data_IF_113521604438
#
_entry.id   IF_113521604438
#
_cell.length_a   1.000
_cell.length_b   1.000
_cell.length_c   1.000
_cell.angle_alpha   90.00
_cell.angle_beta   90.00
_cell.angle_gamma   90.00
#
_symmetry.space_group_name_H-M   'P 1'
#
loop_
_entity.id
_entity.type
_entity.pdbx_description
1 polymer ?
#
# COMPACT_ATOMS: atom_id res chain seq x y z
N UNK A 1 -21.91 -12.67 -0.52
CA UNK A 1 -20.46 -12.17 -0.87
C UNK A 1 -19.45 -13.16 -1.34
N UNK A 2 -18.64 -12.25 -2.00
CA UNK A 2 -17.91 -12.90 -2.78
C UNK A 2 -16.38 -11.97 -2.30
N UNK A 3 -14.63 -12.85 -2.10
CA UNK A 3 -14.49 -12.32 -1.28
C UNK A 3 -12.86 -11.64 -2.41
N UNK A 4 -13.39 -11.79 -3.75
CA UNK A 4 -12.19 -10.89 -4.73
C UNK A 4 -13.19 -10.40 -5.70
N UNK A 5 -12.42 -9.19 -5.74
CA UNK A 5 -13.38 -8.11 -7.03
C UNK A 5 -12.81 -8.85 -8.48
N UNK A 6 -13.38 -8.86 -9.11
CA UNK A 6 -13.02 -8.69 -11.05
C UNK A 6 -11.94 -8.03 -11.13
N UNK A 7 -11.08 -8.37 -11.82
CA UNK A 7 -9.95 -7.59 -12.08
C UNK A 7 -8.58 -7.14 -10.61
N UNK A 8 -9.18 -7.62 -9.34
CA UNK A 8 -8.18 -7.39 -8.29
C UNK A 8 -6.48 -7.40 -8.91
N UNK A 9 -5.99 -7.91 -9.76
CA UNK A 9 -4.74 -8.12 -10.29
C UNK A 9 -4.30 -6.73 -10.76
N UNK A 10 -5.12 -5.82 -11.36
CA UNK A 10 -4.71 -4.52 -11.86
C UNK A 10 -4.32 -3.76 -10.52
N UNK A 11 -4.41 -4.24 -9.27
CA UNK A 11 -3.43 -3.62 -7.93
C UNK A 11 -2.74 -4.53 -7.60
N UNK A 12 -2.81 -5.81 -7.47
CA UNK A 12 -2.08 -7.09 -6.98
C UNK A 12 -0.71 -6.96 -7.94
N UNK A 13 -0.71 -7.29 -9.20
CA UNK A 13 0.25 -7.42 -10.28
C UNK A 13 1.23 -6.29 -10.35
N UNK A 14 2.38 -6.88 -9.77
CA UNK A 14 3.14 -5.14 -9.96
C UNK A 14 3.39 -4.97 -11.22
N UNK A 15 3.60 -5.31 -12.45
CA UNK A 15 3.40 -4.65 -13.40
C UNK A 15 2.36 -3.81 -13.90
N UNK A 16 0.92 -4.43 -13.73
CA UNK A 16 -0.23 -3.36 -13.64
C UNK A 16 -0.18 -2.65 -13.04
N UNK A 17 -0.24 -2.68 -11.61
CA UNK A 17 0.05 -1.54 -10.46
C UNK A 17 0.64 -0.02 -10.76
N UNK A 18 2.26 -0.15 -11.16
CA UNK A 18 2.79 0.53 -11.74
C UNK A 18 2.65 1.15 -12.88
N UNK A 19 2.14 0.53 -13.65
CA UNK A 19 0.92 0.70 -15.25
C UNK A 19 -0.53 1.90 -14.83
N UNK A 20 -1.05 1.56 -13.73
CA UNK A 20 -2.05 2.15 -13.20
C UNK A 20 -1.62 3.51 -12.49
N UNK A 21 -0.83 3.21 -11.70
CA UNK A 21 -0.12 4.56 -11.05
C UNK A 21 0.66 5.65 -12.28
N UNK A 22 1.18 5.07 -13.20
CA UNK A 22 1.98 5.88 -14.16
C UNK A 22 0.62 6.43 -14.93
N UNK A 23 -0.86 6.09 -15.35
CA UNK A 23 -1.51 6.49 -15.39
C UNK A 23 -2.31 7.31 -15.20
N UNK A 24 -2.85 7.16 -13.78
CA UNK A 24 -3.56 8.14 -12.69
C UNK A 24 -3.07 9.19 -13.02
N UNK A 25 -1.71 8.91 -12.50
CA UNK A 25 -0.97 10.94 -12.25
C UNK A 25 -0.67 11.41 -13.82
N UNK A 26 -0.93 10.55 -14.75
CA UNK A 26 -1.14 11.78 -15.97
C UNK A 26 -2.39 11.76 -16.06
N UNK A 27 -3.52 11.77 -15.26
CA UNK A 27 -4.94 11.93 -15.72
C UNK A 27 -5.42 12.86 -14.79
N UNK A 28 -4.36 13.13 -13.38
CA UNK A 28 -4.54 14.28 -12.69
C UNK A 28 -3.63 15.37 -12.91
N UNK A 29 -2.24 15.39 -13.64
CA UNK A 29 -1.71 16.54 -14.63
C UNK A 29 -2.72 16.79 -16.05
N UNK A 30 -3.35 16.21 -16.63
CA UNK A 30 -4.10 16.60 -17.41
C UNK A 30 -5.34 17.48 -16.68
N UNK A 31 -6.38 16.98 -15.84
CA UNK A 31 -6.84 17.64 -15.05
C UNK A 31 -6.42 19.06 -14.08
N UNK A 32 -5.61 19.36 -14.17
CA UNK A 32 -4.51 20.16 -13.39
C UNK A 32 -4.66 20.21 -11.76
N UNK A 33 -4.57 19.11 -11.27
CA UNK A 33 -5.03 18.89 -9.94
C UNK A 33 -3.51 19.06 -8.95
N UNK A 34 -3.60 19.40 -8.09
CA UNK A 34 -2.22 19.93 -7.25
C UNK A 34 -1.61 18.67 -6.94
N UNK A 35 -2.51 17.62 -7.23
CA UNK A 35 -1.85 15.93 -6.23
C UNK A 35 -1.08 15.80 -7.73
N UNK A 36 -0.55 16.17 -8.49
CA UNK A 36 -0.07 15.97 -9.84
C UNK A 36 1.47 17.14 -9.82
N UNK A 37 1.30 17.86 -8.70
CA UNK A 37 2.77 18.68 -8.29
C UNK A 37 3.65 17.94 -8.37
N UNK A 38 5.32 18.28 -9.34
CA UNK A 38 6.52 18.01 -9.20
C UNK A 38 7.45 19.32 -8.64
N UNK A 39 8.52 18.38 -8.33
CA UNK A 39 9.71 19.30 -7.53
C UNK A 39 10.49 18.82 -7.90
N UNK A 40 11.54 19.17 -8.44
CA UNK A 40 12.86 19.18 -8.79
C UNK A 40 13.80 18.35 -7.48
N UNK A 41 14.49 17.10 -7.43
CA UNK A 41 15.01 16.36 -6.21
C UNK A 41 16.26 16.11 -6.63
N UNK A 42 17.33 16.36 -6.18
CA UNK A 42 18.55 16.12 -6.65
C UNK A 42 18.98 14.83 -5.57
N UNK A 43 19.48 13.67 -6.53
CA UNK A 43 19.71 12.18 -6.17
C UNK A 43 21.49 12.20 -5.60
N UNK A 44 21.12 11.27 -4.93
CA UNK A 44 22.73 10.98 -4.78
C UNK A 44 24.31 10.94 -6.17
N UNK A 45 24.97 11.95 -5.83
CA UNK A 45 25.72 11.98 -7.04
C UNK A 45 25.71 13.56 -7.74
N UNK A 46 24.65 14.49 -7.46
CA UNK A 46 24.00 15.87 -7.76
C UNK A 46 23.29 16.03 -9.11
N UNK A 47 22.85 14.39 -9.71
CA UNK A 47 21.87 14.54 -10.27
C UNK A 47 20.27 15.42 -10.17
N UNK A 48 20.01 16.14 -10.80
CA UNK A 48 18.55 16.80 -10.18
C UNK A 48 17.53 15.89 -11.51
N UNK A 49 16.55 15.52 -10.88
CA UNK A 49 15.44 14.82 -11.33
C UNK A 49 14.12 15.33 -10.68
N UNK A 50 12.90 15.51 -11.91
CA UNK A 50 11.82 15.48 -11.45
C UNK A 50 11.44 14.54 -10.57
N UNK A 51 10.21 14.95 -9.84
CA UNK A 51 9.50 13.62 -9.35
C UNK A 51 8.15 14.54 -8.51
N UNK A 52 7.17 13.61 -8.35
CA UNK A 52 6.02 13.96 -7.90
C UNK A 52 6.52 14.46 -5.97
N UNK A 53 5.26 14.88 -5.78
CA UNK A 53 5.90 16.01 -4.14
C UNK A 53 4.93 15.09 -4.02
N UNK A 54 3.43 14.58 -3.59
CA UNK A 54 2.35 13.34 -2.90
C UNK A 54 2.56 12.42 -3.61
N UNK A 55 2.57 11.97 -5.54
CA UNK A 55 2.23 10.69 -5.38
C UNK A 55 3.99 10.11 -6.03
N UNK A 56 5.23 10.00 -5.01
CA UNK A 56 6.28 9.69 -5.35
C UNK A 56 6.57 8.29 -4.03
N UNK A 57 5.24 7.55 -3.79
CA UNK A 57 5.87 6.37 -3.10
C UNK A 57 5.98 5.06 -4.02
N UNK A 58 6.20 5.19 -5.47
CA UNK A 58 6.48 3.43 -6.02
C UNK A 58 7.79 3.59 -6.14
N UNK A 59 8.56 2.97 -5.64
CA UNK A 59 10.00 2.90 -6.56
C UNK A 59 10.08 2.25 -7.79
N UNK A 60 10.87 3.32 -8.33
CA UNK A 60 11.53 3.28 -9.83
C UNK A 60 12.15 1.55 -10.04
N UNK A 61 11.22 1.07 -10.91
CA UNK A 61 10.56 -0.63 -11.62
C UNK A 61 11.10 -0.92 -12.98
N UNK A 62 11.44 -2.18 -12.86
CA UNK A 62 11.62 -2.47 -13.85
C UNK A 62 11.50 -4.35 -14.03
N UNK A 63 10.48 -4.52 -15.48
CA UNK A 63 10.32 -6.16 -15.66
C UNK A 63 11.42 -6.60 -16.93
N UNK A 64 12.09 -7.59 -15.84
CA UNK A 64 13.09 -7.92 -16.47
C UNK A 64 12.80 -9.06 -17.40
N UNK A 65 13.37 -9.75 -18.51
CA UNK A 65 14.32 -9.52 -19.53
C UNK A 65 13.69 -7.74 -20.25
N UNK A 66 12.40 -7.55 -20.06
CA UNK A 66 11.89 -6.82 -20.88
C UNK A 66 12.23 -5.67 -21.00
N UNK A 67 12.63 -4.66 -19.69
CA UNK A 67 13.23 -3.40 -19.59
C UNK A 67 14.37 -3.55 -18.90
N UNK A 68 15.49 -4.61 -19.82
CA UNK A 68 17.19 -4.58 -19.15
C UNK A 68 17.66 -3.66 -20.06
N UNK A 69 17.65 -3.27 -20.78
CA UNK A 69 18.12 -1.59 -21.50
C UNK A 69 17.50 -0.31 -20.56
N UNK A 70 16.90 -0.59 -20.04
CA UNK A 70 16.43 1.06 -19.08
C UNK A 70 16.78 1.14 -17.87
N UNK A 71 16.75 -0.69 -17.42
CA UNK A 71 17.57 -0.45 -16.55
C UNK A 71 18.93 -0.41 -16.19
N UNK A 72 19.82 -0.73 -17.00
CA UNK A 72 20.95 -1.03 -17.38
C UNK A 72 21.31 0.79 -17.66
N UNK A 73 20.80 1.33 -18.00
CA UNK A 73 20.67 2.97 -18.14
C UNK A 73 20.66 3.26 -17.17
N UNK A 74 20.05 2.92 -16.23
CA UNK A 74 19.23 3.77 -14.93
C UNK A 74 20.41 3.14 -13.77
N UNK A 75 20.85 2.25 -13.80
CA UNK A 75 22.04 1.47 -13.00
C UNK A 75 23.34 2.42 -13.03
N UNK A 76 23.58 2.68 -14.37
CA UNK A 76 24.94 3.35 -14.45
C UNK A 76 24.71 5.07 -14.36
N UNK A 77 23.45 5.56 -13.85
CA UNK A 77 23.42 6.77 -13.70
C UNK A 77 23.47 7.06 -12.24
N UNK A 78 23.33 5.92 -11.27
CA UNK A 78 23.42 5.65 -9.88
C UNK A 78 24.18 4.35 -9.38
N UNK A 79 25.20 4.03 -9.87
CA UNK A 79 25.85 2.78 -9.53
C UNK A 79 26.28 2.43 -8.06
N UNK A 80 25.92 3.32 -6.83
CA UNK A 80 25.97 3.19 -5.90
C UNK A 80 24.51 3.00 -4.95
N UNK A 81 23.65 2.68 -6.51
CA UNK A 81 22.22 2.54 -6.32
C UNK A 81 21.67 0.99 -5.33
N UNK A 82 21.23 0.65 -4.25
CA UNK A 82 20.83 -0.35 -3.83
C UNK A 82 19.60 -0.90 -4.93
N UNK A 83 19.43 -1.96 -5.17
CA UNK A 83 18.59 -2.40 -6.49
C UNK A 83 17.85 -3.82 -5.42
N UNK A 84 16.47 -3.88 -5.35
CA UNK A 84 15.82 -4.85 -4.74
C UNK A 84 15.10 -5.54 -6.07
N UNK A 85 16.19 -6.79 -6.64
CA UNK A 85 15.66 -7.84 -7.41
C UNK A 85 14.75 -9.02 -7.07
N UNK A 86 13.39 -9.17 -7.56
CA UNK A 86 12.12 -9.83 -6.74
C UNK A 86 12.07 -10.48 -8.43
N UNK A 87 12.14 -11.77 -8.23
CA UNK A 87 11.87 -12.68 -9.49
C UNK A 87 9.99 -12.80 -9.34
N UNK A 88 9.35 -12.73 -10.63
CA UNK A 88 8.32 -12.71 -10.74
C UNK A 88 7.46 -13.75 -10.43
N UNK A 89 6.56 -13.58 -9.00
CA UNK A 89 5.82 -14.58 -8.53
C UNK A 89 6.50 -15.07 -7.04
N UNK A 90 7.44 -14.55 -6.67
CA UNK A 90 8.33 -15.38 -5.00
C UNK A 90 8.94 -13.81 -4.33
N UNK A 91 8.48 -13.52 -3.35
CA UNK A 91 9.22 -12.75 -2.26
C UNK A 91 9.23 -13.47 -1.02
N UNK A 92 10.57 -13.28 -0.36
CA UNK A 92 10.77 -14.34 1.36
C UNK A 92 12.22 -14.12 2.02
N UNK A 93 12.15 -13.69 3.02
CA UNK A 93 13.73 -13.48 4.10
C UNK A 93 13.64 -12.78 5.29
N UNK A 94 14.78 -12.84 5.88
CA UNK A 94 15.18 -12.18 7.57
C UNK A 94 15.94 -11.54 8.22
N UNK A 95 17.13 -11.04 7.83
CA UNK A 95 18.40 -11.11 8.40
C UNK A 95 19.08 -9.15 8.10
N UNK A 96 19.67 -9.11 8.74
CA UNK A 96 20.17 -7.54 9.37
C UNK A 96 20.62 -7.31 7.85
N UNK A 97 20.32 -6.12 7.19
CA UNK A 97 20.45 -5.37 5.45
C UNK A 97 21.88 -5.54 5.78
N UNK A 98 22.87 -6.07 4.98
CA UNK A 98 24.05 -5.39 4.86
C UNK A 98 24.59 -5.48 3.58
N UNK A 99 25.64 -4.40 2.66
CA UNK A 99 25.30 -3.95 1.42
C UNK A 99 26.74 -4.53 1.34
N UNK A 100 27.50 -5.82 1.73
CA UNK A 100 28.30 -6.24 1.66
C UNK A 100 28.49 -7.31 0.41
N UNK A 101 28.88 -7.34 -0.73
CA UNK A 101 29.16 -7.82 -1.98
C UNK A 101 28.85 -9.37 -1.51
N UNK A 102 29.66 -10.01 -0.40
CA UNK A 102 29.87 -11.48 -0.21
C UNK A 102 28.55 -11.88 0.48
N UNK A 103 27.33 -11.03 0.66
CA UNK A 103 26.32 -11.26 2.02
C UNK A 103 24.92 -11.73 0.51
N UNK A 104 25.07 -11.01 -0.99
CA UNK A 104 24.20 -11.20 -1.54
C UNK A 104 23.42 -12.46 -1.66
N UNK A 105 24.13 -13.02 -1.91
CA UNK A 105 23.11 -14.63 -2.28
C UNK A 105 22.60 -15.19 -1.08
N UNK A 106 22.80 -14.57 0.31
CA UNK A 106 22.51 -14.80 1.38
C UNK A 106 20.44 -14.46 1.45
N UNK A 107 20.07 -15.01 0.85
CA UNK A 107 18.63 -14.68 0.59
C UNK A 107 17.74 -14.80 2.23
N UNK A 108 18.21 -14.96 3.27
CA UNK A 108 17.71 -14.68 4.60
C UNK A 108 18.16 -12.73 4.68
N UNK A 109 19.36 -12.38 4.06
CA UNK A 109 19.71 -11.02 4.62
C UNK A 109 18.15 -10.01 3.73
N UNK A 110 17.77 -10.56 2.32
CA UNK A 110 17.46 -9.52 1.23
C UNK A 110 15.55 -9.34 1.38
N UNK A 111 15.27 -10.39 2.15
CA UNK A 111 13.76 -10.53 1.84
C UNK A 111 13.17 -10.45 3.27
N UNK A 112 11.71 -10.50 3.44
CA UNK A 112 11.10 -10.04 4.83
C UNK A 112 10.26 -11.29 5.29
N UNK A 113 9.68 -12.09 4.28
CA UNK A 113 8.40 -12.75 4.82
C UNK A 113 8.90 -14.14 5.89
N UNK A 114 8.05 -14.41 6.38
CA UNK A 114 8.47 -15.63 7.60
C UNK A 114 8.55 -16.77 6.85
N UNK A 115 8.03 -17.60 5.96
CA UNK A 115 8.42 -18.78 5.43
C UNK A 115 9.90 -18.73 5.50
N UNK A 116 10.49 -17.97 4.13
CA UNK A 116 11.74 -18.34 4.42
C UNK A 116 12.66 -17.92 5.99
N UNK A 117 11.94 -17.36 6.52
CA UNK A 117 12.57 -16.90 7.84
C UNK A 117 12.72 -17.94 9.00
N UNK A 118 11.30 -18.79 8.70
CA UNK A 118 11.68 -20.05 10.08
C UNK A 118 12.39 -21.32 9.79
N UNK A 119 13.20 -21.44 8.73
CA UNK A 119 14.68 -21.86 7.64
C UNK A 119 15.87 -21.58 8.63
N UNK A 120 15.81 -20.02 8.86
CA UNK A 120 16.94 -19.19 9.62
C UNK A 120 17.47 -19.77 11.00
N UNK A 121 18.93 -19.76 10.98
CA UNK A 121 19.56 -20.35 12.47
C UNK A 121 19.39 -19.13 13.64
N UNK A 122 19.08 -17.64 13.10
CA UNK A 122 18.75 -16.79 14.45
C UNK A 122 17.35 -16.37 14.10
N UNK A 123 16.16 -17.57 13.85
CA UNK A 123 14.28 -17.45 13.74
C UNK A 123 14.24 -17.41 15.63
N UNK A 124 13.59 -16.28 15.64
CA UNK A 124 13.12 -16.46 17.04
C UNK A 124 11.68 -16.86 16.92
N UNK A 125 11.65 -18.16 17.41
CA UNK A 125 10.83 -18.79 17.40
C UNK A 125 9.12 -18.30 18.18
N UNK A 126 9.56 -17.52 19.19
CA UNK A 126 8.66 -16.97 20.18
C UNK A 126 8.07 -15.47 19.70
N UNK A 127 8.80 -15.14 18.82
CA UNK A 127 8.10 -13.74 17.36
C UNK A 127 8.30 -13.58 16.80
N UNK A 128 8.53 -14.50 15.97
CA UNK A 128 8.67 -14.82 14.27
C UNK A 128 9.35 -13.34 13.81
N UNK A 129 10.39 -12.98 14.24
CA UNK A 129 10.57 -11.73 13.27
C UNK A 129 9.89 -10.43 13.56
N UNK A 130 8.35 -10.56 14.30
CA UNK A 130 7.67 -9.51 13.95
C UNK A 130 7.03 -8.93 14.65
N UNK A 131 6.81 -7.36 14.49
CA UNK A 131 6.49 -6.30 15.77
C UNK A 131 4.96 -5.76 15.40
N UNK A 132 4.04 -5.68 15.67
CA UNK A 132 2.41 -5.26 15.97
C UNK A 132 3.29 -3.94 14.98
N UNK A 133 1.55 -3.44 14.70
CA UNK A 133 1.57 -2.08 14.42
C UNK A 133 1.77 -1.24 15.84
N UNK A 134 1.00 -1.52 16.32
CA UNK A 134 0.89 -0.68 17.87
C UNK A 134 2.14 -0.63 18.60
N UNK A 135 2.63 -1.71 18.52
CA UNK A 135 4.27 -1.85 19.00
C UNK A 135 5.30 -0.58 17.67
N UNK A 136 5.21 -0.78 16.60
CA UNK A 136 5.92 -0.25 15.74
C UNK A 136 5.98 1.23 15.84
N UNK A 137 4.45 1.93 16.02
CA UNK A 137 3.75 3.04 16.52
C UNK A 137 4.79 3.32 17.60
N UNK A 138 4.40 2.60 19.12
CA UNK A 138 5.08 3.11 19.95
C UNK A 138 6.58 3.58 20.15
N UNK A 139 7.27 2.47 19.21
CA UNK A 139 9.13 2.30 19.51
C UNK A 139 9.24 3.12 18.42
N UNK A 140 8.81 3.77 17.51
CA UNK A 140 8.70 5.26 16.35
C UNK A 140 8.56 6.15 17.40
N UNK A 141 7.34 6.49 17.89
CA UNK A 141 6.83 7.90 19.51
C UNK A 141 8.17 7.76 20.11
N UNK A 142 8.96 6.34 20.98
CA UNK A 142 9.96 6.64 22.03
C UNK A 142 11.06 7.11 21.63
N UNK A 143 11.40 6.37 19.63
CA UNK A 143 12.75 6.92 19.27
C UNK A 143 12.96 8.33 18.52
N UNK A 144 12.03 8.33 17.80
CA UNK A 144 12.19 9.73 17.03
C UNK A 144 10.83 10.75 16.91
N UNK A 145 10.59 10.70 18.23
CA UNK A 145 9.00 11.18 18.76
C UNK A 145 7.75 11.09 17.67
N UNK A 146 6.73 11.84 18.14
CA UNK A 146 5.27 11.91 18.26
C UNK A 146 5.07 12.34 17.06
N UNK A 147 5.19 13.22 16.75
CA UNK A 147 5.35 13.95 14.98
C UNK A 147 5.60 13.12 13.78
N UNK A 148 6.60 13.25 14.34
CA UNK A 148 7.67 12.09 12.93
C UNK A 148 6.59 11.03 12.84
N UNK A 149 5.99 10.31 13.58
CA UNK A 149 5.97 8.94 13.47
C UNK A 149 3.95 9.09 13.00
N UNK A 150 3.06 9.95 13.58
CA UNK A 150 2.43 10.44 12.50
C UNK A 150 2.21 10.67 11.22
N UNK A 151 3.20 11.81 11.26
CA UNK A 151 3.68 11.93 9.73
C UNK A 151 3.73 10.92 8.89
N UNK A 152 5.27 9.67 9.39
CA UNK A 152 5.06 8.25 8.73
C UNK A 152 3.35 7.49 8.41
N UNK A 153 2.47 7.17 9.51
CA UNK A 153 1.51 6.70 9.43
C UNK A 153 0.59 7.43 8.63
N UNK A 154 0.75 8.94 8.73
CA UNK A 154 -0.51 9.69 7.60
C UNK A 154 0.01 9.54 6.00
N UNK A 155 1.67 8.87 5.69
CA UNK A 155 1.97 8.91 4.65
C UNK A 155 1.59 6.97 3.95
N UNK A 156 1.91 6.55 5.03
CA UNK A 156 1.29 5.13 4.88
C UNK A 156 -0.19 4.75 4.14
N UNK A 157 -1.11 5.70 5.10
CA UNK A 157 -2.39 5.64 4.80
C UNK A 157 -2.98 6.63 3.06
N UNK A 158 -2.16 7.52 3.03
CA UNK A 158 -2.25 8.40 2.11
C UNK A 158 -1.55 7.24 0.66
N UNK A 159 -0.21 6.79 0.77
CA UNK A 159 -0.03 5.93 0.02
C UNK A 159 -0.91 4.75 -0.70
N UNK A 160 -1.82 4.13 0.66
CA UNK A 160 -2.59 3.12 0.35
C UNK A 160 -4.04 3.33 -0.27
N UNK A 161 -4.43 5.00 0.29
CA UNK A 161 -5.52 5.24 -0.18
C UNK A 161 -5.36 5.59 -2.08
N UNK A 162 -4.37 6.06 -2.58
CA UNK A 162 -3.91 6.47 -3.72
C UNK A 162 -3.85 5.62 -4.57
N UNK A 163 -2.53 4.46 -4.06
CA UNK A 163 -3.13 3.27 -4.61
C UNK A 163 -4.40 2.55 -5.25
N UNK A 164 -5.25 3.15 -4.29
CA UNK A 164 -6.88 2.14 -4.64
C UNK A 164 -7.24 3.20 -5.63
N UNK A 165 -7.03 4.22 -4.92
CA UNK A 165 -7.77 5.36 -6.84
C UNK A 165 -7.37 5.23 -7.91
N UNK A 166 -6.04 4.48 -7.78
CA UNK A 166 -5.21 4.63 -9.34
C UNK A 166 -5.83 3.75 -10.18
N UNK A 167 -6.84 2.37 -9.43
CA UNK A 167 -6.93 1.50 -9.86
C UNK A 167 -8.75 1.31 -10.17
N UNK A 168 -9.37 2.25 -9.28
CA UNK A 168 -10.87 2.81 -9.24
C UNK A 168 -11.57 2.31 -11.10
N UNK A 169 -11.18 2.91 -11.61
CA UNK A 169 -11.41 3.68 -13.09
C UNK A 169 -11.55 2.29 -13.82
N UNK A 170 -10.66 0.88 -13.43
CA UNK A 170 -10.62 -0.07 -14.25
C UNK A 170 -11.45 -1.90 -13.67
N UNK A 171 -10.89 -1.62 -11.65
CA UNK A 171 -11.19 -2.85 -10.84
C UNK A 171 -13.37 -2.43 -11.52
N UNK A 172 -13.45 -3.59 -11.37
CA UNK A 172 -15.18 -3.72 -11.37
C UNK A 172 -15.53 -3.41 -9.68
N UNK A 173 -16.06 -2.54 -9.66
CA UNK A 173 -16.91 -2.05 -8.43
C UNK A 173 -18.39 -3.31 -8.65
N UNK A 174 -18.25 -4.42 -8.02
CA UNK A 174 -19.48 -5.61 -7.67
C UNK A 174 -19.99 -5.39 -6.27
N UNK A 175 -20.93 -4.58 -5.69
CA UNK A 175 -21.47 -4.78 -4.69
C UNK A 175 -21.05 -5.72 -3.61
N UNK A 176 -21.59 -7.19 -4.37
CA UNK A 176 -21.51 -8.32 -4.20
C UNK A 176 -20.06 -9.10 -3.65
N UNK A 177 -18.90 -8.14 -4.07
CA UNK A 177 -17.73 -8.18 -3.49
C UNK A 177 -16.93 -7.98 -2.72
N UNK A 178 -15.61 -8.00 -1.89
CA UNK A 178 -15.02 -7.36 -0.87
C UNK A 178 -14.04 -7.88 -0.79
N UNK A 179 -12.36 -7.67 -0.39
CA UNK A 179 -11.32 -7.88 -0.39
C UNK A 179 -10.33 -7.75 0.77
N UNK A 180 -9.60 -8.45 0.74
CA UNK A 180 -8.78 -8.20 1.71
C UNK A 180 -7.48 -8.02 0.68
N UNK A 181 -6.71 -6.98 1.14
CA UNK A 181 -5.36 -6.44 0.64
C UNK A 181 -4.33 -6.72 1.67
N UNK A 182 -3.53 -7.52 1.09
CA UNK A 182 -1.66 -7.32 2.56
C UNK A 182 -1.18 -6.56 1.58
N UNK A 183 -0.14 -5.16 2.18
CA UNK A 183 0.38 -4.36 1.76
C UNK A 183 1.76 -4.36 2.44
N UNK A 184 2.46 -4.76 1.24
CA UNK A 184 4.06 -4.76 1.48
C UNK A 184 4.69 -3.01 1.51
N UNK A 185 4.81 -2.86 2.09
CA UNK A 185 5.78 -1.19 2.34
C UNK A 185 6.85 -1.20 2.88
N UNK A 186 8.02 -0.45 2.56
CA UNK A 186 9.33 -0.38 3.11
C UNK A 186 9.38 0.98 3.45
N UNK A 187 10.60 1.08 4.50
CA UNK A 187 10.42 2.73 5.18
C UNK A 187 11.58 2.67 4.95
N UNK A 188 11.85 4.23 4.61
CA UNK A 188 13.95 3.88 3.89
C UNK A 188 14.22 4.59 5.12
N UNK A 189 15.67 5.04 5.40
CA UNK A 189 15.94 6.10 6.91
C UNK A 189 15.80 6.69 6.91
N UNK A 190 14.63 7.72 6.10
CA UNK A 190 14.76 8.77 5.95
C UNK A 190 12.73 8.90 6.59
N UNK A 191 12.38 7.86 7.15
CA UNK A 191 11.11 7.49 7.16
C UNK A 191 10.43 7.61 5.85
N UNK A 192 10.22 7.48 5.04
CA UNK A 192 9.73 7.48 4.21
C UNK A 192 9.18 6.20 3.50
N UNK A 193 7.64 6.12 3.71
CA UNK A 193 7.22 4.60 3.01
C UNK A 193 7.38 4.48 1.05
N UNK A 194 7.73 3.61 1.52
CA UNK A 194 7.99 3.20 -0.38
C UNK A 194 7.04 1.27 -0.33
N UNK A 195 5.67 1.59 -1.49
CA UNK A 195 5.08 0.60 -1.95
C UNK A 195 5.65 -0.45 -2.98
N UNK A 196 5.65 -1.94 -2.25
CA UNK A 196 6.75 -2.81 -2.71
C UNK A 196 5.71 -3.70 -3.82
N UNK A 197 4.45 -4.04 -3.31
CA UNK A 197 3.62 -4.88 -3.55
C UNK A 197 2.67 -5.03 -2.82
N UNK A 198 0.78 -4.98 -3.51
CA UNK A 198 -0.05 -5.11 -2.75
C UNK A 198 -0.17 -6.95 -3.14
N UNK A 199 -0.80 -7.78 -2.33
CA UNK A 199 -1.57 -8.77 -2.36
C UNK A 199 -2.19 -9.17 -1.95
N UNK A 200 -3.31 -9.45 -2.98
CA UNK A 200 -4.86 -9.67 -3.20
C UNK A 200 -5.38 -11.05 -2.37
N UNK A 201 -4.09 -11.97 -1.95
CA UNK A 201 -4.02 -13.02 -0.70
C UNK A 201 -3.23 -13.35 0.40
N UNK A 202 -3.26 -12.26 1.29
CA UNK A 202 -2.53 -12.43 2.22
C UNK A 202 -2.60 -13.82 2.88
N UNK A 203 -0.97 -14.33 3.37
CA UNK A 203 -1.18 -15.61 3.86
C UNK A 203 -1.81 -15.76 5.15
N UNK A 204 -2.63 -16.61 5.70
CA UNK A 204 -3.50 -16.55 6.84
C UNK A 204 -3.19 -18.25 7.66
N UNK A 205 -1.88 -18.03 6.81
CA UNK A 205 -1.06 -19.58 7.45
C UNK A 205 -0.38 -18.86 9.21
N UNK A 206 -0.88 -19.81 9.99
CA UNK A 206 -0.35 -18.87 11.55
C UNK A 206 0.80 -19.85 11.68
N UNK A 207 1.81 -19.17 12.07
CA UNK A 207 3.30 -19.36 12.61
C UNK A 207 3.16 -19.13 14.23
N UNK A 208 2.85 -18.63 14.70
CA UNK A 208 2.88 -18.27 15.88
C UNK A 208 1.64 -18.26 16.64
N UNK A 209 1.64 -18.12 18.03
CA UNK A 209 0.24 -18.36 18.37
C UNK A 209 -0.61 -16.77 18.49
N UNK A 210 0.34 -15.42 18.81
CA UNK A 210 -0.21 -14.41 18.22
C UNK A 210 -0.68 -13.71 17.12
N UNK A 211 0.12 -14.77 15.68
CA UNK A 211 -0.35 -14.89 14.67
C UNK A 211 -1.42 -15.00 14.51
N UNK A 212 -1.84 -16.28 14.70
CA UNK A 212 -3.57 -17.09 14.98
C UNK A 212 -4.12 -16.06 15.69
N UNK A 213 -3.86 -15.70 16.89
CA UNK A 213 -4.69 -14.65 17.22
C UNK A 213 -5.30 -13.44 16.32
N UNK A 214 -4.22 -12.56 15.87
CA UNK A 214 -4.66 -11.64 14.73
C UNK A 214 -5.29 -12.16 14.08
N UNK A 215 -4.93 -12.86 13.16
CA UNK A 215 -5.46 -13.62 11.83
C UNK A 215 -7.11 -13.89 12.21
N UNK A 216 -7.46 -15.07 13.12
CA UNK A 216 -8.89 -15.01 13.73
C UNK A 216 -9.28 -13.80 14.05
N UNK A 217 -9.29 -12.96 14.86
CA UNK A 217 -9.32 -11.48 14.93
C UNK A 217 -9.95 -10.32 13.74
N UNK A 218 -8.87 -10.87 12.94
CA UNK A 218 -8.81 -9.87 11.24
C UNK A 218 -10.50 -10.59 10.84
N UNK A 219 -10.40 -12.40 10.59
CA UNK A 219 -10.99 -12.84 9.69
C UNK A 219 -12.63 -12.38 10.67
N UNK A 220 -12.86 -12.19 11.82
CA UNK A 220 -13.60 -11.51 13.06
C UNK A 220 -14.60 -10.43 12.23
N UNK A 221 -13.48 -9.64 12.48
CA UNK A 221 -13.75 -8.38 12.25
C UNK A 221 -14.56 -7.97 10.87
N UNK A 222 -13.38 -8.67 9.97
CA UNK A 222 -13.99 -8.19 8.68
C UNK A 222 -15.43 -9.35 8.15
N UNK A 223 -15.61 -10.10 8.33
CA UNK A 223 -17.16 -10.94 8.34
C UNK A 223 -18.28 -9.85 9.24
N UNK A 224 -18.15 -8.99 10.21
CA UNK A 224 -18.55 -8.11 11.21
C UNK A 224 -18.80 -6.97 10.21
N UNK A 225 -17.70 -6.94 9.26
CA UNK A 225 -18.49 -5.25 8.26
C UNK A 225 -19.07 -5.98 6.99
N UNK A 226 -18.40 -7.10 6.80
CA UNK A 226 -18.70 -7.18 5.17
C UNK A 226 -20.37 -7.82 5.48
N UNK A 227 -20.52 -8.92 6.36
CA UNK A 227 -22.20 -9.50 6.15
C UNK A 227 -23.02 -8.60 7.23
N UNK A 228 -23.86 -8.93 7.00
CA UNK A 228 -25.11 -7.99 8.11
C UNK A 228 -25.50 -8.73 9.29
N UNK A 229 -25.72 -8.22 10.70
CA UNK A 229 -25.84 -8.43 11.64
C UNK A 229 -26.73 -10.20 11.40
N UNK A 230 -27.78 -10.46 10.67
CA UNK A 230 -28.23 -11.43 10.59
C UNK A 230 -27.57 -12.80 9.82
N UNK A 231 -26.58 -11.96 9.68
CA UNK A 231 -25.54 -12.80 8.42
C UNK A 231 -25.81 -13.47 7.24
N UNK A 232 -27.35 -13.46 6.87
CA UNK A 232 -27.84 -13.11 5.48
C UNK A 232 -27.71 -12.05 4.90
N UNK A 233 -27.20 -12.00 3.82
CA UNK A 233 -26.97 -10.38 2.93
C UNK A 233 -28.25 -10.47 1.97
N UNK A 234 -29.15 -9.62 2.32
CA UNK A 234 -30.55 -9.03 1.41
C UNK A 234 -30.15 -8.04 0.58
N UNK A 235 -30.50 -7.68 -0.29
CA UNK A 235 -30.21 -6.53 -1.74
C UNK A 235 -30.83 -5.32 -0.61
N UNK A 236 -31.31 -5.27 0.04
CA UNK A 236 -31.59 -4.18 0.74
C UNK A 236 -30.88 -3.46 1.51
N UNK A 237 -30.00 -4.33 1.95
CA UNK A 237 -28.88 -4.00 3.49
C UNK A 237 -27.96 -2.63 2.69
N UNK A 238 -27.91 -1.96 3.63
CA UNK A 238 -26.81 -0.44 3.33
C UNK A 238 -25.64 -1.25 3.99
N UNK A 239 -24.50 -1.00 3.28
CA UNK A 239 -23.10 -1.72 3.20
C UNK A 239 -22.22 -0.40 4.16
N UNK A 240 -22.82 0.45 4.65
CA UNK A 240 -22.22 0.96 5.86
C UNK A 240 -22.59 1.00 7.08
N UNK A 241 -21.02 0.15 7.41
CA UNK A 241 -20.77 -0.72 8.82
C UNK A 241 -20.85 0.79 9.48
N UNK A 242 -21.69 0.18 10.83
CA UNK A 242 -21.77 0.97 11.61
C UNK A 242 -20.51 1.08 12.68
N UNK A 243 -19.92 2.32 13.43
CA UNK A 243 -18.94 2.12 14.11
C UNK A 243 -18.36 1.26 15.14
N UNK A 244 -19.31 0.21 15.34
CA UNK A 244 -19.12 -0.62 16.34
C UNK A 244 -18.85 -1.69 15.65
N UNK A 245 -19.11 -2.02 14.61
CA UNK A 245 -18.67 -3.55 13.79
C UNK A 245 -17.41 -3.24 13.09
N UNK A 246 -16.50 -1.73 13.57
CA UNK A 246 -15.48 -1.94 12.55
C UNK A 246 -14.30 -2.70 13.35
N UNK A 247 -14.63 -2.80 14.69
CA UNK A 247 -13.76 -3.17 15.87
C UNK A 247 -12.71 -2.70 15.77
N UNK A 248 -11.59 -3.66 15.27
CA UNK A 248 -10.16 -3.14 14.67
C UNK A 248 -9.97 -2.30 13.36
N UNK A 249 -10.69 -2.01 12.68
CA UNK A 249 -10.19 -1.57 11.65
C UNK A 249 -10.46 0.22 11.41
N UNK A 250 -9.53 1.12 11.13
CA UNK A 250 -10.19 2.27 10.71
C UNK A 250 -10.16 2.46 9.40
N UNK A 251 -11.38 3.63 9.18
CA UNK A 251 -12.01 3.73 7.78
C UNK A 251 -11.33 5.18 7.73
N UNK A 252 -10.69 4.83 5.83
CA UNK A 252 -9.66 5.61 5.36
C UNK A 252 -10.13 6.69 4.99
N UNK A 253 -11.13 5.91 3.98
CA UNK A 253 -12.12 6.80 2.68
C UNK A 253 -13.04 6.18 2.62
N UNK A 254 -14.11 7.05 2.58
CA UNK A 254 -15.51 6.99 1.81
C UNK A 254 -15.36 7.47 0.73
N UNK A 255 -16.15 7.37 -0.02
CA UNK A 255 -16.08 7.98 -1.86
C UNK A 255 -17.90 8.35 -1.51
N UNK A 256 -18.63 7.59 -1.33
CA UNK A 256 -19.83 7.94 -0.76
C UNK A 256 -20.07 9.44 -0.57
N UNK A 257 -19.15 9.46 0.79
CA UNK A 257 -19.20 11.10 1.90
C UNK A 257 -18.56 12.04 0.86
N UNK A 258 -17.40 11.48 0.26
CA UNK A 258 -16.98 12.89 -0.57
C UNK A 258 -17.85 13.24 -1.90
N UNK A 259 -18.69 12.18 -2.88
CA UNK A 259 -19.03 12.73 -3.80
C UNK A 259 -20.72 13.61 -3.17
N UNK A 260 -21.05 13.15 -1.74
CA UNK A 260 -21.82 14.18 -1.42
C UNK A 260 -21.90 15.64 -0.65
N UNK A 261 -20.35 15.55 -0.52
CA UNK A 261 -19.91 17.02 -0.18
C UNK A 261 -19.54 18.09 -1.58
N UNK A 262 -19.10 17.08 -2.47
CA UNK A 262 -18.85 17.67 -3.70
C UNK A 262 -20.62 18.08 -4.45
N UNK A 263 -21.54 17.10 -4.67
CA UNK A 263 -22.47 17.33 -5.09
C UNK A 263 -23.52 18.84 -4.30
N UNK A 264 -23.24 18.55 -3.29
CA UNK A 264 -24.09 20.24 -2.18
C UNK A 264 -23.24 21.40 -2.56
N UNK A 265 -21.65 20.88 -2.55
CA UNK A 265 -20.91 22.04 -3.36
C UNK A 265 -21.41 22.76 -4.70
N UNK A 266 -21.47 21.96 -5.32
CA UNK A 266 -22.23 22.15 -6.51
C UNK A 266 -23.31 22.98 -6.64
N UNK A 267 -24.19 22.62 -5.98
CA UNK A 267 -25.82 23.11 -5.67
C UNK A 267 -25.77 24.42 -5.53
N UNK A 268 -24.50 25.43 -5.07
CA UNK A 268 -24.58 26.51 -4.51
C UNK A 268 -24.57 27.78 -5.74
N UNK A 269 -24.29 27.15 -7.04
CA UNK A 269 -24.19 28.35 -7.26
C UNK A 269 -25.21 28.57 -8.78
N UNK A 270 -26.31 28.75 -8.45
CA UNK A 270 -27.07 29.63 -9.64
C UNK A 270 -28.18 30.01 -8.82
N UNK A 271 -27.92 31.15 -8.37
CA UNK A 271 -29.19 31.88 -8.55
C UNK A 271 -29.17 33.58 -9.24
N UNK A 272 -29.32 33.40 -10.50
CA UNK A 272 -29.11 34.11 -11.80
C UNK A 272 -30.24 35.19 -11.22
N UNK A 273 -29.49 36.62 -10.89
CA UNK A 273 -30.31 37.84 -10.73
C UNK A 273 -30.89 38.10 -11.92
N UNK A 274 -32.31 38.06 -12.47
CA UNK A 274 -33.13 38.69 -13.37
C UNK A 274 -33.36 39.59 -13.12
N UNK A 275 -33.43 41.00 -13.79
CA UNK A 275 -33.92 42.07 -13.88
C UNK A 275 -35.26 42.19 -14.28
N UNK A 276 -35.91 42.49 -13.75
CA UNK A 276 -36.83 43.73 -13.90
C UNK A 276 -37.23 44.32 -12.83
#
# INVERSE_FOLDING_TARGET
MINHFPNHYELSRKDLLVKNIKRYRKDLEREGSPLAEKAEVVLHGGQVVTRYVHLDFIPVTFVLPADYNMFVEEYRKSPQSTWIMKPCGKSQGTVKYDTSVTELDNMYVHLTNVSVQKHGGDYNSIHGGKMSVQNLRLFLEGTRGRAVTETLFASIQWLIVHSLKAVSSVMANDRHCYECYGYDIIIDNQLKPWLVEVNASPSLTSTTVNDRIMKYKLIDNMLSVVLPPDGIPDVRWNKVPNSESLGNFDLLIDEEFIDKDDATNIGGRSVKHSKK
#
